data_IF_198906796397
#
_entry.id   IF_198906796397
#
_cell.length_a   1.000
_cell.length_b   1.000
_cell.length_c   1.000
_cell.angle_alpha   90.00
_cell.angle_beta   90.00
_cell.angle_gamma   90.00
#
_symmetry.space_group_name_H-M   'P 1'
#
loop_
_entity.id
_entity.type
_entity.pdbx_description
1 polymer ?
#
# COMPACT_ATOMS: atom_id res chain seq x y z
N UNK A 1 -24.43 -6.38 -10.16
CA UNK A 1 -24.95 -7.73 -9.75
C UNK A 1 -24.53 -7.68 -8.36
N UNK A 2 -25.31 -9.15 -7.87
CA UNK A 2 -25.41 -9.18 -6.03
C UNK A 2 -23.96 -10.37 -5.68
N UNK A 3 -23.30 -10.90 -6.91
CA UNK A 3 -22.32 -11.52 -6.84
C UNK A 3 -20.84 -10.45 -6.68
N UNK A 4 -21.00 -9.57 -7.19
CA UNK A 4 -20.29 -8.44 -6.83
C UNK A 4 -20.56 -7.88 -5.58
N UNK A 5 -19.59 -8.22 -4.75
CA UNK A 5 -19.47 -7.97 -3.10
C UNK A 5 -18.94 -6.82 -3.17
N UNK A 6 -17.31 -6.17 -4.00
CA UNK A 6 -16.83 -4.84 -3.67
C UNK A 6 -16.46 -4.40 -4.93
N UNK A 7 -16.97 -3.33 -5.45
CA UNK A 7 -16.71 -2.59 -6.66
C UNK A 7 -15.98 -1.09 -6.11
N UNK A 8 -16.28 0.00 -7.10
CA UNK A 8 -15.96 0.84 -7.26
C UNK A 8 -16.82 1.77 -5.80
N UNK A 9 -17.32 1.46 -5.34
CA UNK A 9 -18.15 2.45 -4.32
C UNK A 9 -17.66 2.70 -3.32
N UNK A 10 -16.39 2.05 -2.60
CA UNK A 10 -16.00 2.23 -1.08
C UNK A 10 -14.62 2.10 -1.53
N UNK A 11 -13.86 2.78 -2.44
CA UNK A 11 -12.76 2.57 -2.81
C UNK A 11 -11.54 1.89 -1.88
N UNK A 12 -12.35 0.01 -2.26
CA UNK A 12 -10.91 -0.70 -1.28
C UNK A 12 -10.10 -0.90 -2.65
N UNK A 13 -9.31 -1.99 -2.11
CA UNK A 13 -7.77 -2.36 -3.22
C UNK A 13 -7.82 -3.15 -4.04
N UNK A 14 -9.07 -3.65 -4.51
CA UNK A 14 -9.38 -5.09 -5.39
C UNK A 14 -10.90 -4.99 -5.62
N UNK A 15 -11.35 -5.22 -6.48
CA UNK A 15 -12.60 -5.84 -7.00
C UNK A 15 -12.87 -7.07 -6.35
N UNK A 16 -13.91 -7.56 -5.40
CA UNK A 16 -14.21 -9.01 -5.11
C UNK A 16 -15.95 -9.28 -5.96
N UNK A 17 -15.74 -10.62 -6.47
CA UNK A 17 -16.92 -11.28 -6.72
C UNK A 17 -16.92 -12.80 -6.77
N UNK A 18 -18.12 -12.93 -5.89
CA UNK A 18 -18.45 -14.18 -5.38
C UNK A 18 -18.82 -15.18 -6.33
N UNK A 19 -18.07 -16.48 -6.30
CA UNK A 19 -18.02 -17.71 -7.01
C UNK A 19 -19.00 -18.39 -6.70
N UNK A 20 -18.91 -18.80 -5.67
CA UNK A 20 -20.16 -19.92 -5.03
C UNK A 20 -19.66 -19.16 -3.22
N UNK A 21 -20.61 -19.90 -2.30
CA UNK A 21 -20.78 -19.60 -0.89
C UNK A 21 -18.88 -19.69 -0.13
N UNK A 22 -18.50 -20.25 -0.71
CA UNK A 22 -17.01 -19.90 0.04
C UNK A 22 -16.09 -19.73 -0.49
N UNK A 23 -16.34 -19.16 -1.58
CA UNK A 23 -15.17 -18.79 -2.55
C UNK A 23 -15.18 -17.19 -3.67
N UNK A 24 -14.42 -16.42 -3.48
CA UNK A 24 -14.93 -15.01 -4.20
C UNK A 24 -13.49 -15.18 -5.01
N UNK A 25 -13.54 -14.56 -6.11
CA UNK A 25 -12.18 -13.72 -6.97
C UNK A 25 -12.29 -12.47 -6.85
N UNK A 26 -10.89 -12.14 -5.97
CA UNK A 26 -9.82 -10.85 -5.58
C UNK A 26 -9.48 -10.53 -7.07
N UNK A 27 -9.91 -9.18 -7.95
CA UNK A 27 -9.14 -8.59 -8.86
C UNK A 27 -8.52 -7.54 -8.49
N UNK A 28 -7.31 -7.47 -9.21
CA UNK A 28 -6.30 -5.95 -9.04
C UNK A 28 -5.93 -5.59 -10.36
N UNK A 29 -5.51 -4.31 -10.98
CA UNK A 29 -4.96 -4.38 -11.53
C UNK A 29 -3.72 -2.75 -11.21
N UNK A 30 -2.27 -3.29 -11.43
CA UNK A 30 -1.58 -1.64 -10.62
C UNK A 30 -0.63 -2.22 -11.61
N UNK A 31 0.28 -0.74 -11.79
CA UNK A 31 1.57 -0.43 -12.78
C UNK A 31 1.58 0.90 -13.06
N UNK A 32 3.22 1.15 -12.93
CA UNK A 32 3.32 2.51 -12.85
C UNK A 32 4.59 2.74 -13.49
N UNK A 33 5.13 3.73 -13.55
CA UNK A 33 7.02 4.38 -14.13
C UNK A 33 7.72 3.90 -12.96
N UNK A 34 9.11 3.58 -14.01
CA UNK A 34 10.43 3.55 -12.79
C UNK A 34 10.66 4.63 -11.85
N UNK A 35 10.43 4.16 -10.53
CA UNK A 35 10.76 5.01 -9.50
C UNK A 35 12.47 4.63 -8.76
N UNK A 36 13.08 3.90 -9.51
CA UNK A 36 14.51 3.31 -9.11
C UNK A 36 14.73 3.13 -10.60
N UNK A 37 15.99 2.88 -10.76
CA UNK A 37 17.43 2.66 -11.68
C UNK A 37 17.53 1.53 -11.93
N UNK A 38 17.76 0.52 -11.34
CA UNK A 38 17.73 -1.18 -11.69
C UNK A 38 16.90 -1.60 -12.19
N UNK A 39 16.63 -1.62 -13.32
CA UNK A 39 15.90 -2.64 -13.70
C UNK A 39 15.33 -3.60 -13.10
N UNK A 40 15.82 -4.52 -12.61
CA UNK A 40 15.41 -5.59 -12.01
C UNK A 40 14.71 -5.28 -10.42
N UNK A 41 14.93 -4.63 -9.69
CA UNK A 41 14.27 -3.86 -8.70
C UNK A 41 12.98 -3.43 -8.65
N UNK A 42 13.06 -2.00 -10.20
CA UNK A 42 11.68 -1.43 -10.94
C UNK A 42 10.74 -2.87 -10.67
N UNK A 43 11.17 -4.17 -11.70
CA UNK A 43 10.29 -4.91 -11.80
C UNK A 43 9.68 -5.95 -10.83
N UNK A 44 10.84 -5.66 -9.41
CA UNK A 44 10.38 -6.42 -8.23
C UNK A 44 9.33 -5.75 -7.39
N UNK A 45 9.34 -4.29 -7.17
CA UNK A 45 8.80 -3.85 -6.60
C UNK A 45 7.67 -3.57 -7.01
N UNK A 46 7.35 -2.70 -8.66
CA UNK A 46 5.95 -2.66 -9.50
C UNK A 46 4.66 -4.25 -8.78
N UNK A 47 5.71 -5.32 -9.41
CA UNK A 47 5.01 -6.46 -8.77
C UNK A 47 4.38 -7.06 -7.57
N UNK A 48 5.67 -6.46 -6.45
CA UNK A 48 4.95 -6.59 -5.37
C UNK A 48 4.03 -5.70 -4.95
N UNK A 49 3.98 -4.47 -5.16
CA UNK A 49 2.81 -3.49 -5.68
C UNK A 49 1.43 -4.03 -5.71
N UNK A 50 1.25 -4.83 -7.02
CA UNK A 50 -0.10 -4.99 -7.19
C UNK A 50 -0.33 -6.82 -6.71
N UNK A 51 0.59 -7.44 -5.87
CA UNK A 51 -0.11 -8.44 -5.43
C UNK A 51 -0.64 -7.77 -3.78
N UNK A 52 0.19 -6.67 -3.69
CA UNK A 52 -0.72 -6.20 -2.32
C UNK A 52 -1.62 -5.86 -2.23
N UNK A 53 -2.58 -5.70 -3.00
CA UNK A 53 -3.88 -5.56 -3.21
C UNK A 53 -4.80 -6.55 -2.66
N UNK A 54 -4.37 -7.89 -3.39
CA UNK A 54 -4.89 -9.19 -2.69
C UNK A 54 -5.20 -9.04 -1.38
N UNK A 55 -3.78 -8.94 -1.06
CA UNK A 55 -3.41 -9.24 0.53
C UNK A 55 -4.60 -8.42 1.05
N UNK A 56 -4.20 -7.04 0.82
CA UNK A 56 -5.16 -5.93 1.65
C UNK A 56 -6.96 -6.45 1.58
N UNK A 57 -6.94 -7.14 0.75
CA UNK A 57 -8.63 -7.48 0.35
C UNK A 57 -8.62 -8.90 1.56
N UNK A 58 -7.65 -9.06 2.09
CA UNK A 58 -7.83 -10.49 2.75
C UNK A 58 -7.38 -11.93 2.01
N UNK A 59 -7.04 -11.99 1.09
CA UNK A 59 -6.96 -12.94 -0.01
C UNK A 59 -5.64 -13.39 -0.15
N UNK A 60 -5.84 -14.90 -0.93
CA UNK A 60 -4.75 -15.27 -1.58
C UNK A 60 -4.11 -15.34 -2.55
N UNK A 61 -3.21 -14.85 -3.51
CA UNK A 61 -3.25 -14.62 -4.65
C UNK A 61 -2.98 -15.98 -5.40
N UNK A 62 -3.14 -16.18 -6.85
CA UNK A 62 -3.15 -17.60 -7.49
C UNK A 62 -2.19 -17.12 -8.72
N UNK A 63 -2.39 -16.40 -8.89
CA UNK A 63 -1.69 -16.10 -10.54
C UNK A 63 -2.03 -14.69 -10.76
N UNK A 64 -1.01 -14.36 -11.92
CA UNK A 64 -0.32 -12.72 -12.04
C UNK A 64 -0.85 -13.03 -13.86
N UNK A 65 -1.22 -11.40 -14.29
CA UNK A 65 -0.68 -11.64 -16.25
C UNK A 65 0.21 -10.06 -15.90
N UNK A 66 1.16 -10.19 -16.87
CA UNK A 66 1.77 -9.08 -17.13
C UNK A 66 1.46 -7.93 -17.70
N UNK A 67 1.50 -6.94 -17.33
CA UNK A 67 1.42 -5.74 -18.14
C UNK A 67 2.85 -5.06 -18.95
N UNK A 68 2.95 -4.97 -19.78
CA UNK A 68 4.44 -4.01 -20.59
C UNK A 68 4.34 -3.22 -21.31
N UNK A 69 4.07 -1.76 -21.18
CA UNK A 69 4.65 -1.28 -22.20
C UNK A 69 6.28 -0.56 -21.87
N UNK A 70 6.86 -0.87 -23.23
CA UNK A 70 8.40 -0.40 -23.00
C UNK A 70 8.31 0.77 -24.45
N UNK A 71 9.23 1.82 -24.11
CA UNK A 71 9.71 2.42 -25.68
C UNK A 71 11.11 1.21 -26.37
N UNK A 72 10.64 0.49 -26.91
CA UNK A 72 11.39 -0.59 -27.48
C UNK A 72 12.49 -0.06 -28.63
N UNK A 73 12.71 1.62 -29.09
CA UNK A 73 13.60 2.07 -29.67
C UNK A 73 14.63 3.00 -28.82
N UNK A 74 14.40 2.83 -27.31
CA UNK A 74 15.04 3.70 -26.04
C UNK A 74 15.90 2.58 -25.33
N UNK A 75 15.23 1.32 -25.11
CA UNK A 75 15.14 0.56 -23.85
C UNK A 75 16.10 -0.57 -24.65
N UNK A 76 17.16 -1.13 -23.85
CA UNK A 76 17.46 -2.62 -24.64
C UNK A 76 16.66 -4.11 -24.09
N UNK A 77 16.66 -4.90 -25.04
CA UNK A 77 15.81 -6.14 -24.86
C UNK A 77 16.64 -6.36 -23.27
N UNK A 78 17.71 -6.40 -23.06
CA UNK A 78 18.52 -6.77 -22.00
C UNK A 78 17.88 -6.36 -20.88
N UNK A 79 17.30 -4.48 -21.03
CA UNK A 79 16.98 -4.39 -19.53
C UNK A 79 15.41 -4.26 -19.67
N UNK A 80 14.67 -4.80 -20.70
CA UNK A 80 13.27 -5.36 -20.56
C UNK A 80 13.54 -6.69 -19.97
N UNK A 81 14.30 -7.36 -20.28
CA UNK A 81 14.11 -8.57 -20.08
C UNK A 81 14.72 -8.71 -18.15
N UNK A 82 15.51 -7.65 -17.52
CA UNK A 82 15.73 -7.60 -16.21
C UNK A 82 14.26 -6.90 -15.95
N UNK A 83 13.72 -6.08 -16.37
CA UNK A 83 12.48 -5.76 -15.25
C UNK A 83 11.75 -6.85 -15.16
N UNK A 84 11.45 -7.68 -16.38
CA UNK A 84 10.13 -8.95 -15.90
C UNK A 84 11.18 -9.90 -15.45
N UNK A 85 12.15 -10.02 -15.44
CA UNK A 85 12.80 -11.04 -13.89
C UNK A 85 12.34 -10.65 -12.70
N UNK A 86 12.72 -9.37 -12.49
CA UNK A 86 12.03 -8.67 -11.00
C UNK A 86 10.97 -8.77 -10.71
N UNK A 87 9.94 -8.57 -12.02
CA UNK A 87 8.52 -9.22 -11.29
C UNK A 87 8.42 -10.87 -10.99
N UNK A 88 8.72 -11.41 -12.29
CA UNK A 88 8.97 -12.74 -11.76
C UNK A 88 9.33 -13.29 -10.71
N UNK A 89 10.22 -12.86 -9.94
CA UNK A 89 11.00 -13.12 -9.18
C UNK A 89 9.84 -12.52 -7.41
N UNK A 90 9.57 -12.02 -8.04
CA UNK A 90 8.33 -11.17 -7.12
C UNK A 90 7.05 -12.22 -6.47
N UNK A 91 6.54 -12.72 -7.86
CA UNK A 91 5.75 -13.44 -8.06
C UNK A 91 6.08 -14.98 -7.45
N UNK A 92 7.44 -15.64 -7.57
CA UNK A 92 7.75 -16.81 -7.21
C UNK A 92 7.76 -16.65 -5.30
N UNK A 93 8.43 -15.45 -5.10
CA UNK A 93 8.16 -14.89 -3.76
C UNK A 93 6.89 -15.17 -3.15
N UNK A 94 5.89 -15.01 -4.14
CA UNK A 94 4.39 -15.10 -3.64
C UNK A 94 3.79 -16.32 -3.77
N UNK A 95 4.70 -17.19 -4.34
CA UNK A 95 3.91 -18.85 -4.32
C UNK A 95 3.01 -18.74 -5.94
N UNK A 96 3.39 -17.72 -6.67
CA UNK A 96 2.02 -17.52 -8.13
C UNK A 96 3.05 -17.54 -9.35
N UNK A 97 2.50 -17.97 -10.36
CA UNK A 97 3.06 -17.67 -11.71
C UNK A 97 2.63 -16.81 -12.37
N UNK A 98 3.12 -15.88 -13.07
CA UNK A 98 3.25 -15.11 -14.14
C UNK A 98 2.36 -15.97 -15.24
N UNK A 99 0.75 -16.09 -15.55
CA UNK A 99 0.33 -16.88 -16.73
C UNK A 99 0.13 -16.73 -17.97
N UNK A 100 0.87 -15.18 -18.00
CA UNK A 100 0.48 -14.33 -19.39
C UNK A 100 0.40 -12.97 -19.06
N UNK A 101 0.00 -12.10 -20.13
CA UNK A 101 -0.29 -10.71 -19.91
C UNK A 101 0.07 -10.18 -21.51
N UNK A 102 0.30 -9.18 -21.54
CA UNK A 102 0.33 -8.07 -23.13
C UNK A 102 1.34 -7.12 -22.88
N UNK A 103 1.99 -6.81 -24.17
CA UNK A 103 3.06 -6.25 -24.01
C UNK A 103 2.78 -5.06 -25.46
N UNK A 104 2.94 -3.33 -25.37
CA UNK A 104 3.10 -3.05 -26.07
C UNK A 104 4.48 -2.27 -26.26
N UNK A 105 4.18 -1.50 -27.34
CA UNK A 105 5.47 -0.19 -27.47
C UNK A 105 4.84 0.96 -27.15
N UNK A 106 5.35 1.45 -26.01
CA UNK A 106 5.01 3.26 -25.36
C UNK A 106 5.90 4.19 -25.40
N UNK A 107 5.57 5.65 -25.18
CA UNK A 107 6.73 6.57 -24.72
C UNK A 107 7.64 5.72 -23.20
N UNK A 108 6.95 5.82 -22.35
CA UNK A 108 7.59 5.42 -21.03
C UNK A 108 7.82 4.20 -20.98
N UNK A 109 8.59 3.55 -19.98
CA UNK A 109 8.55 2.48 -19.61
C UNK A 109 7.76 1.69 -18.54
N UNK A 110 6.45 1.12 -19.23
CA UNK A 110 5.06 1.25 -17.76
C UNK A 110 5.61 -0.73 -17.42
N UNK A 111 5.52 -0.91 -16.18
CA UNK A 111 5.60 -2.47 -15.80
C UNK A 111 4.47 -2.61 -14.25
N UNK A 112 3.72 -3.58 -14.98
CA UNK A 112 2.73 -4.14 -13.58
C UNK A 112 1.93 -5.18 -13.89
N UNK A 113 0.96 -5.75 -13.28
CA UNK A 113 0.30 -6.88 -12.85
C UNK A 113 -1.46 -6.59 -12.89
N UNK A 114 -1.53 -7.21 -13.67
CA UNK A 114 -3.35 -7.83 -13.40
C UNK A 114 -3.52 -9.23 -11.98
N UNK A 115 -3.18 -8.74 -10.57
CA UNK A 115 -3.30 -9.81 -10.12
C UNK A 115 -5.12 -10.29 -9.61
N UNK A 116 -4.46 -11.72 -9.71
CA UNK A 116 -5.72 -12.24 -9.12
C UNK A 116 -5.68 -13.35 -8.36
N UNK A 117 -6.78 -13.52 -7.17
CA UNK A 117 -6.83 -13.70 -6.34
C UNK A 117 -7.92 -14.64 -5.92
N UNK A 118 -8.22 -15.41 -4.21
CA UNK A 118 -8.85 -16.31 -3.90
C UNK A 118 -9.09 -15.93 -2.44
N UNK A 119 -10.66 -15.27 -2.16
CA UNK A 119 -10.95 -15.21 -0.71
C UNK A 119 -12.56 -15.99 0.05
N UNK A 120 -12.07 -16.08 0.82
CA UNK A 120 -13.38 -16.78 1.63
C UNK A 120 -14.67 -15.54 1.50
N UNK A 121 -15.56 -15.19 0.74
CA UNK A 121 -16.41 -14.12 1.36
C UNK A 121 -16.74 -13.77 2.63
N UNK A 122 -16.70 -14.02 3.23
CA UNK A 122 -16.90 -14.25 4.78
C UNK A 122 -15.97 -13.54 5.49
N UNK A 123 -14.70 -13.16 4.83
CA UNK A 123 -13.27 -13.17 5.52
C UNK A 123 -13.07 -11.35 4.66
N UNK A 124 -13.53 -10.97 3.89
CA UNK A 124 -13.61 -10.00 2.88
C UNK A 124 -13.39 -8.98 3.51
N UNK A 125 -12.11 -7.98 3.83
CA UNK A 125 -12.01 -6.86 4.19
C UNK A 125 -12.08 -6.00 3.33
N UNK A 126 -13.16 -4.69 3.90
CA UNK A 126 -13.37 -3.40 3.36
C UNK A 126 -13.19 -2.21 4.16
N UNK A 127 -13.04 -1.31 3.52
CA UNK A 127 -13.03 0.28 4.00
C UNK A 127 -14.25 0.31 4.47
N UNK A 128 -15.09 -0.28 4.18
CA UNK A 128 -16.41 0.56 5.10
C UNK A 128 -16.60 -0.62 5.87
N UNK A 129 -15.70 -1.58 6.67
CA UNK A 129 -15.88 -1.71 7.80
C UNK A 129 -15.77 -1.64 9.27
N UNK A 130 -14.84 -0.89 9.08
CA UNK A 130 -14.06 -0.13 10.57
C UNK A 130 -15.08 0.34 11.38
N UNK A 131 -14.99 0.38 12.93
CA UNK A 131 -15.81 0.71 13.22
C UNK A 131 -15.44 1.44 14.83
N UNK A 132 -16.38 2.52 15.36
CA UNK A 132 -15.95 3.37 16.31
C UNK A 132 -15.41 2.65 17.59
N UNK A 133 -14.04 2.52 18.35
CA UNK A 133 -13.11 2.51 19.25
C UNK A 133 -12.37 1.17 18.58
N UNK A 134 -12.21 1.04 17.17
CA UNK A 134 -11.16 0.34 16.82
C UNK A 134 -9.77 1.20 16.68
N UNK A 135 -8.98 0.51 17.23
CA UNK A 135 -7.28 0.51 16.75
C UNK A 135 -6.60 0.55 15.32
N UNK A 136 -6.05 1.56 15.11
CA UNK A 136 -5.20 1.55 13.66
C UNK A 136 -3.91 1.33 13.68
N UNK A 137 -3.09 0.25 13.04
CA UNK A 137 -2.16 -0.28 12.86
C UNK A 137 -1.91 -0.39 11.58
N UNK A 138 -0.24 -0.20 11.76
CA UNK A 138 0.18 0.08 10.32
C UNK A 138 1.47 -0.51 10.16
N UNK A 139 1.69 -1.81 8.92
CA UNK A 139 2.60 -2.80 9.06
C UNK A 139 3.71 -2.37 8.55
N UNK A 140 3.86 -1.40 7.74
CA UNK A 140 5.39 -0.87 7.40
C UNK A 140 5.68 0.99 7.70
N UNK A 141 6.76 1.07 7.93
CA UNK A 141 7.04 2.53 7.73
C UNK A 141 7.14 3.17 6.66
N UNK A 142 6.72 4.54 7.08
CA UNK A 142 6.59 5.64 5.82
C UNK A 142 7.85 5.89 5.14
N UNK A 143 7.60 6.58 4.14
CA UNK A 143 9.25 7.06 3.52
C UNK A 143 9.30 6.72 1.95
N UNK A 144 9.05 6.57 1.39
CA UNK A 144 9.05 5.44 0.15
C UNK A 144 9.29 6.94 -1.11
N UNK A 145 8.48 7.71 -1.22
CA UNK A 145 8.15 8.88 -2.05
C UNK A 145 9.29 9.29 -1.82
N UNK A 146 9.76 10.15 -0.74
CA UNK A 146 10.60 11.18 -0.47
C UNK A 146 12.31 9.78 -0.48
N UNK A 147 12.14 8.89 0.15
CA UNK A 147 13.43 7.94 -0.82
C UNK A 147 13.60 8.25 -1.92
N UNK A 148 12.31 7.91 -2.48
CA UNK A 148 12.74 8.05 -4.37
C UNK A 148 13.17 9.57 -4.92
N UNK A 149 12.41 10.60 -4.27
CA UNK A 149 13.32 11.88 -4.82
C UNK A 149 14.84 11.82 -4.24
N UNK A 150 14.83 11.53 -3.21
CA UNK A 150 16.44 11.68 -3.36
C UNK A 150 17.20 11.23 -4.00
N UNK A 151 16.76 9.87 -3.98
CA UNK A 151 17.33 9.15 -4.93
C UNK A 151 17.51 9.97 -6.41
N UNK A 152 16.24 10.33 -7.11
CA UNK A 152 16.22 10.94 -8.69
C UNK A 152 17.07 12.45 -8.37
N UNK A 153 17.82 12.93 -7.14
CA UNK A 153 19.01 13.95 -6.87
C UNK A 153 20.02 13.89 -6.64
N UNK A 154 20.37 12.39 -6.72
CA UNK A 154 21.73 11.87 -6.09
C UNK A 154 22.28 12.01 -4.60
N UNK A 155 20.97 12.22 -4.17
CA UNK A 155 21.21 12.28 -2.32
C UNK A 155 21.04 11.06 -1.70
N UNK A 156 20.62 9.80 -2.06
CA UNK A 156 20.25 8.57 -1.70
C UNK A 156 21.57 7.63 -1.09
N UNK A 157 21.95 7.58 -0.25
CA UNK A 157 23.20 6.72 0.01
C UNK A 157 22.97 5.09 0.02
N UNK A 158 23.90 3.90 -0.03
CA UNK A 158 23.57 3.18 -0.75
C UNK A 158 22.81 2.04 0.43
N UNK A 159 22.67 2.61 1.72
CA UNK A 159 22.08 2.25 2.70
C UNK A 159 20.74 2.23 2.62
N UNK A 160 20.07 3.53 2.30
CA UNK A 160 19.06 4.04 2.13
C UNK A 160 18.23 3.23 0.97
N UNK A 161 19.51 3.16 0.06
CA UNK A 161 18.81 2.65 -1.44
C UNK A 161 17.76 1.04 -0.87
N UNK A 162 19.37 0.62 -0.13
CA UNK A 162 18.91 -0.71 0.29
C UNK A 162 17.70 -1.04 1.40
N UNK A 163 17.55 -0.20 2.20
CA UNK A 163 16.06 0.01 3.06
C UNK A 163 15.04 0.04 2.35
N UNK A 164 14.83 1.26 1.18
CA UNK A 164 13.50 1.36 0.27
C UNK A 164 13.50 0.12 -0.35
N UNK A 165 14.46 -0.76 -1.63
CA UNK A 165 13.89 -1.88 -1.51
C UNK A 165 13.54 -2.99 -0.79
N UNK A 166 14.49 -3.19 0.28
CA UNK A 166 14.02 -3.86 1.65
C UNK A 166 12.50 -3.88 1.19
N UNK A 167 12.22 -2.67 1.97
CA UNK A 167 10.82 -2.05 2.58
C UNK A 167 9.70 -2.21 1.15
N UNK A 168 10.27 -2.01 -0.14
CA UNK A 168 9.12 -2.24 -1.75
C UNK A 168 8.80 -3.36 -2.04
N UNK A 169 9.97 -4.12 -1.79
CA UNK A 169 9.60 -5.60 -2.31
C UNK A 169 9.32 -6.34 -1.47
N UNK A 170 8.95 -6.20 -0.05
CA UNK A 170 8.62 -6.78 1.07
C UNK A 170 6.98 -6.93 0.71
N UNK A 171 6.56 -8.66 0.17
CA UNK A 171 5.14 -8.59 0.23
C UNK A 171 4.05 -8.97 1.66
N UNK A 172 2.89 -8.30 1.08
CA UNK A 172 2.19 -8.23 2.79
C UNK A 172 1.20 -9.22 3.04
N UNK A 173 2.15 -10.36 3.07
CA UNK A 173 1.89 -11.78 2.97
C UNK A 173 0.90 -11.94 4.28
N UNK A 174 0.87 -11.24 5.36
CA UNK A 174 0.02 -10.84 6.49
C UNK A 174 -1.72 -10.54 6.44
N UNK A 175 -1.50 -9.95 5.27
CA UNK A 175 -3.07 -10.25 4.92
C UNK A 175 -4.28 -11.26 5.36
N UNK A 176 -4.37 -12.03 4.61
CA UNK A 176 -4.72 -13.61 4.76
C UNK A 176 -5.21 -13.99 6.28
N UNK A 177 -3.88 -13.69 6.78
CA UNK A 177 -4.13 -14.39 8.60
C UNK A 177 -4.57 -12.94 9.29
N UNK A 178 -3.99 -12.06 8.69
CA UNK A 178 -4.76 -10.68 9.47
C UNK A 178 -6.39 -10.98 9.31
N UNK A 179 -7.08 -11.26 8.18
CA UNK A 179 -8.76 -11.37 7.58
C UNK A 179 -9.37 -12.50 8.71
N UNK A 180 -8.25 -13.62 9.14
CA UNK A 180 -8.98 -14.46 10.02
C UNK A 180 -9.48 -14.13 11.24
N UNK A 181 -9.33 -12.98 12.09
CA UNK A 181 -9.20 -12.54 13.02
C UNK A 181 -10.58 -12.19 13.62
N UNK A 182 -11.68 -12.18 13.67
CA UNK A 182 -12.76 -11.87 14.28
C UNK A 182 -12.83 -10.36 14.17
N UNK A 183 -11.79 -9.65 14.62
CA UNK A 183 -11.83 -8.39 15.56
C UNK A 183 -10.94 -7.56 14.53
N UNK A 184 -10.55 -8.18 13.67
CA UNK A 184 -10.23 -7.39 12.31
C UNK A 184 -11.32 -6.95 11.14
N UNK A 185 -11.78 -5.38 11.69
CA UNK A 185 -13.03 -4.93 10.57
C UNK A 185 -12.72 -4.42 9.35
N UNK A 186 -11.66 -3.99 9.25
CA UNK A 186 -11.00 -3.74 8.09
C UNK A 186 -9.64 -3.54 7.56
N UNK A 187 -9.30 -3.63 6.37
CA UNK A 187 -7.66 -4.02 6.18
C UNK A 187 -7.80 -3.07 4.77
N UNK A 188 -6.41 -2.21 5.01
CA UNK A 188 -6.07 -1.53 3.22
C UNK A 188 -4.45 -1.69 3.45
N UNK A 189 -4.42 -1.03 2.54
CA UNK A 189 -2.77 -1.02 2.03
C UNK A 189 -2.58 0.30 2.07
N UNK A 190 -1.21 0.68 2.36
CA UNK A 190 -0.65 2.11 2.03
C UNK A 190 -0.14 2.78 0.95
N UNK A 191 -0.55 2.98 -0.36
CA UNK A 191 -0.14 3.53 -1.55
C UNK A 191 0.24 4.92 -1.90
N UNK A 192 -0.37 5.73 -3.06
CA UNK A 192 -0.33 6.87 -3.73
C UNK A 192 -0.56 8.02 -2.70
N UNK A 193 -1.75 7.44 -2.29
CA UNK A 193 -2.67 8.79 -1.61
C UNK A 193 -1.88 9.19 -0.34
N UNK A 194 -0.94 8.52 0.00
CA UNK A 194 -0.29 8.51 1.49
C UNK A 194 -1.39 7.90 2.94
N UNK A 195 -0.42 7.91 4.19
CA UNK A 195 -1.22 7.63 5.02
C UNK A 195 -2.37 8.16 5.21
N UNK A 196 -2.42 9.61 5.04
CA UNK A 196 -3.48 10.36 5.02
C UNK A 196 -5.29 9.67 4.26
N UNK A 197 -4.73 9.64 3.10
CA UNK A 197 -5.34 9.41 2.15
C UNK A 197 -6.39 7.90 2.44
N UNK A 198 -5.45 7.04 2.44
CA UNK A 198 -6.12 5.96 2.72
C UNK A 198 -6.45 5.64 4.18
N UNK A 199 -6.40 6.52 5.19
CA UNK A 199 -6.67 6.45 6.22
C UNK A 199 -8.21 6.95 6.19
N UNK A 200 -8.46 8.20 5.16
CA UNK A 200 -9.62 9.16 4.99
C UNK A 200 -10.42 7.94 4.49
N UNK A 201 -9.89 7.54 3.31
CA UNK A 201 -11.13 6.03 2.52
C UNK A 201 -11.86 5.16 3.61
N UNK A 202 -11.06 5.07 4.24
CA UNK A 202 -11.38 4.06 5.52
C UNK A 202 -12.30 4.37 6.39
N UNK A 203 -12.03 6.17 6.55
CA UNK A 203 -12.96 6.90 7.77
C UNK A 203 -13.95 7.15 6.65
N UNK A 204 -13.86 7.72 5.81
CA UNK A 204 -15.21 8.23 4.89
C UNK A 204 -16.18 6.73 4.73
N UNK A 205 -15.81 5.75 4.28
CA UNK A 205 -16.33 4.02 3.76
C UNK A 205 -17.11 3.95 5.30
N UNK A 206 -16.20 4.02 6.13
CA UNK A 206 -17.05 3.53 7.52
C UNK A 206 -17.67 4.17 8.64
N UNK A 207 -17.92 6.14 7.81
CA UNK A 207 -18.70 7.10 8.78
C UNK A 207 -17.54 7.08 9.88
N UNK A 208 -16.72 7.36 10.23
CA UNK A 208 -16.09 7.20 11.33
C UNK A 208 -14.97 8.51 10.95
N UNK A 209 -14.44 9.29 12.43
CA UNK A 209 -12.95 9.62 12.28
C UNK A 209 -12.27 8.86 12.44
N UNK A 210 -10.98 8.82 11.85
CA UNK A 210 -9.74 8.51 12.46
C UNK A 210 -9.02 9.41 13.38
N UNK A 211 -8.39 8.80 14.36
CA UNK A 211 -7.34 10.13 15.04
C UNK A 211 -5.87 8.98 14.89
N UNK A 212 -4.76 9.83 14.36
CA UNK A 212 -3.38 9.25 14.22
C UNK A 212 -2.94 10.11 14.88
N UNK A 213 -1.74 9.66 16.03
CA UNK A 213 -1.01 10.04 17.19
C UNK A 213 0.48 9.59 15.65
N UNK A 214 0.89 10.83 15.73
CA UNK A 214 1.72 11.05 14.24
C UNK A 214 3.34 10.76 15.46
N UNK A 215 3.33 10.75 16.43
CA UNK A 215 4.41 10.16 17.22
C UNK A 215 4.92 8.94 17.55
N UNK A 216 3.99 8.57 16.88
CA UNK A 216 4.10 6.44 17.15
C UNK A 216 3.52 6.04 15.38
N UNK A 217 3.72 6.87 14.43
CA UNK A 217 4.17 6.68 12.78
C UNK A 217 5.44 6.23 12.39
N UNK A 218 5.56 5.05 12.15
CA UNK A 218 6.72 4.42 11.90
C UNK A 218 7.42 5.10 10.26
N UNK A 219 8.80 5.43 10.37
CA UNK A 219 9.58 6.33 9.61
C UNK A 219 10.68 5.28 8.25
N UNK A 220 11.16 5.16 7.37
CA UNK A 220 12.25 4.65 7.03
C UNK A 220 13.21 5.43 7.75
N UNK A 221 14.42 4.93 7.86
CA UNK A 221 15.88 5.90 8.06
C UNK A 221 16.12 7.36 7.24
N UNK A 222 16.20 8.48 7.80
CA UNK A 222 16.33 9.36 7.37
C UNK A 222 15.37 10.63 6.91
N UNK A 223 14.65 9.70 6.51
CA UNK A 223 13.58 10.46 5.81
C UNK A 223 12.95 11.77 6.55
N UNK A 224 12.79 12.10 8.01
CA UNK A 224 12.88 12.98 8.50
C UNK A 224 13.56 13.99 8.15
N UNK A 225 14.92 14.26 7.92
CA UNK A 225 15.96 14.92 7.87
C UNK A 225 15.36 14.96 6.29
N UNK A 226 15.57 14.18 5.93
CA UNK A 226 15.05 14.90 4.12
C UNK A 226 14.14 16.01 3.78
N UNK A 227 13.30 15.33 4.52
CA UNK A 227 11.80 16.25 4.48
C UNK A 227 11.97 17.28 4.98
N UNK A 228 12.79 17.56 5.93
CA UNK A 228 13.46 19.07 6.75
C UNK A 228 13.89 19.81 5.79
N UNK A 229 15.46 19.10 5.14
CA UNK A 229 15.85 19.57 3.41
C UNK A 229 14.81 20.14 2.57
N UNK A 230 14.07 19.49 2.52
CA UNK A 230 12.45 19.93 1.50
C UNK A 230 12.54 19.21 0.53
N UNK A 231 13.22 18.33 0.66
CA UNK A 231 13.18 16.48 -0.52
C UNK A 231 11.71 16.03 -0.32
N UNK A 232 10.81 16.81 -1.28
CA UNK A 232 9.29 16.29 -0.81
C UNK A 232 8.86 15.51 -2.58
N UNK A 233 8.38 15.24 -2.39
CA UNK A 233 7.78 14.74 -4.29
C UNK A 233 6.08 15.85 -4.48
N UNK A 234 6.21 16.18 -5.74
CA UNK A 234 5.22 16.96 -6.00
C UNK A 234 3.90 16.08 -5.98
N UNK A 235 3.64 14.79 -5.61
CA UNK A 235 2.41 13.96 -5.23
C UNK A 235 1.92 14.26 -4.09
N UNK A 236 2.74 14.43 -3.11
CA UNK A 236 2.31 14.58 -1.80
C UNK A 236 1.77 15.87 -1.95
N UNK A 237 2.21 16.92 -2.25
CA UNK A 237 1.29 17.94 -2.61
C UNK A 237 0.20 18.14 -3.29
N UNK A 238 0.12 17.51 -4.34
CA UNK A 238 -0.75 17.18 -4.81
C UNK A 238 -1.64 16.90 -4.11
N UNK A 239 -2.12 15.58 -3.35
CA UNK A 239 -2.72 14.39 -2.28
C UNK A 239 -2.81 15.85 -1.13
N UNK A 240 -2.14 16.50 -0.86
CA UNK A 240 -2.81 17.42 0.27
C UNK A 240 -3.71 18.56 -0.47
N UNK A 241 -3.46 18.87 -1.53
CA UNK A 241 -4.20 19.90 -2.10
C UNK A 241 -5.72 19.22 -2.87
N UNK A 242 -5.72 17.83 -2.43
CA UNK A 242 -6.73 17.22 -3.02
C UNK A 242 -7.61 16.65 -1.92
N UNK A 243 -7.24 16.62 -0.26
CA UNK A 243 -8.00 16.22 0.29
C UNK A 243 -7.60 16.54 1.68
N UNK A 244 -6.64 17.83 1.92
CA UNK A 244 -6.67 18.07 3.02
C UNK A 244 -7.46 18.86 3.77
N UNK A 245 -8.64 19.28 3.09
CA UNK A 245 -9.71 20.31 3.62
C UNK A 245 -10.61 19.01 5.17
N UNK A 246 -10.18 17.96 4.59
CA UNK A 246 -10.52 17.14 5.37
C UNK A 246 -9.84 16.42 6.22
N UNK A 247 -8.38 17.11 6.49
CA UNK A 247 -7.81 16.57 7.70
C UNK A 247 -7.61 17.74 8.55
N UNK A 248 -7.46 17.36 10.05
CA UNK A 248 -6.98 18.40 11.10
C UNK A 248 -5.97 18.04 11.63
N UNK A 249 -5.03 18.94 11.61
CA UNK A 249 -3.28 18.93 12.44
C UNK A 249 -3.32 19.98 13.04
N UNK A 250 -2.59 19.46 14.09
CA UNK A 250 -1.77 20.68 15.18
C UNK A 250 -1.40 22.16 14.41
N UNK A 251 -1.98 23.33 14.95
CA UNK A 251 -1.12 24.37 14.36
C UNK A 251 0.79 24.48 14.22
N UNK A 252 1.02 23.60 15.36
CA UNK A 252 2.37 23.64 14.90
C UNK A 252 3.51 22.25 14.02
N UNK A 253 2.41 21.34 13.33
CA UNK A 253 2.52 20.84 12.13
C UNK A 253 3.61 20.94 10.93
N UNK A 254 4.84 20.67 11.06
CA UNK A 254 5.61 21.07 10.25
C UNK A 254 5.27 20.71 8.77
N UNK A 255 5.96 21.37 7.75
CA UNK A 255 5.60 20.93 6.95
C UNK A 255 6.32 19.58 5.95
N UNK A 256 7.43 19.60 7.11
CA UNK A 256 7.79 17.92 6.35
C UNK A 256 6.73 17.10 6.78
N UNK A 257 6.89 17.49 8.14
CA UNK A 257 5.33 16.48 8.82
C UNK A 257 3.86 16.43 7.77
N UNK A 258 4.00 16.68 7.58
CA UNK A 258 2.58 17.01 6.72
C UNK A 258 3.08 16.47 4.84
N UNK A 259 4.70 16.77 4.47
CA UNK A 259 4.68 15.77 3.49
C UNK A 259 5.26 14.29 3.48
N UNK A 260 5.14 13.82 4.77
CA UNK A 260 5.53 12.41 5.31
C UNK A 260 4.33 11.95 5.35
N UNK A 261 3.12 12.41 5.70
CA UNK A 261 1.73 12.08 6.31
C UNK A 261 1.26 11.97 4.65
N UNK A 262 1.50 12.90 3.51
CA UNK A 262 0.99 12.75 2.40
C UNK A 262 1.62 12.09 1.63
N UNK A 263 2.52 11.27 1.78
CA UNK A 263 4.37 10.86 1.08
C UNK A 263 3.83 9.52 0.15
N UNK A 264 3.33 9.75 -1.20
CA UNK A 264 2.94 8.66 -1.80
C UNK A 264 4.10 7.15 -1.59
N UNK A 265 3.11 6.54 -1.17
CA UNK A 265 4.28 4.66 -0.83
C UNK A 265 3.71 4.16 -1.66
N UNK A 266 4.97 3.20 -2.39
CA UNK A 266 4.83 2.19 -3.14
C UNK A 266 4.79 0.56 -2.26
N UNK A 267 4.47 -0.28 -2.88
CA UNK A 267 4.14 -1.19 -1.98
C UNK A 267 4.16 -1.17 -0.13
N UNK A 268 3.77 0.29 0.06
CA UNK A 268 3.59 0.50 1.90
C UNK A 268 2.93 -0.69 2.37
N UNK A 269 2.92 -0.30 3.18
CA UNK A 269 2.21 -1.91 4.61
C UNK A 269 0.93 -1.43 4.67
N UNK A 270 0.32 -2.73 5.29
CA UNK A 270 -1.21 -2.80 5.52
C UNK A 270 -1.53 -1.88 6.37
N UNK A 271 -2.71 -1.09 6.42
CA UNK A 271 -3.33 -0.42 7.27
C UNK A 271 -4.35 -1.31 8.16
N UNK A 272 -4.61 -1.99 9.37
CA UNK A 272 -5.38 -2.34 9.92
C UNK A 272 -6.21 -1.37 11.45
N UNK A 273 -7.72 -1.74 10.95
CA UNK A 273 -8.29 -1.55 11.52
C UNK A 273 -9.06 -2.23 13.04
N UNK A 274 -9.05 -3.01 13.47
CA UNK A 274 -9.17 -3.90 14.64
C UNK A 274 -9.77 -3.44 15.97
N UNK A 275 -10.79 -4.33 16.46
CA UNK A 275 -10.85 -4.40 17.75
C UNK A 275 -9.60 -4.03 18.88
N UNK A 276 -10.01 -3.22 20.08
CA UNK A 276 -8.66 -3.07 21.15
C UNK A 276 -8.25 -4.63 21.96
N UNK A 277 -9.34 -5.82 21.50
CA UNK A 277 -8.76 -7.05 22.43
C UNK A 277 -8.10 -7.70 21.07
N UNK A 278 -7.93 -7.15 19.90
CA UNK A 278 -7.56 -8.01 18.96
C UNK A 278 -5.69 -7.90 18.79
N UNK A 279 -5.59 -6.33 19.17
CA UNK A 279 -4.03 -5.66 19.06
C UNK A 279 -2.88 -6.51 19.52
N UNK A 280 -3.33 -7.00 19.86
CA UNK A 280 -1.84 -8.35 20.41
C UNK A 280 -2.02 -9.32 19.83
N UNK A 281 -3.01 -10.42 19.38
CA UNK A 281 -2.86 -11.06 17.73
C UNK A 281 -2.52 -10.85 16.42
N UNK A 282 -2.87 -9.13 16.46
CA UNK A 282 -2.42 -8.61 14.97
C UNK A 282 -0.93 -8.30 15.16
N UNK A 283 -0.63 -7.70 15.81
CA UNK A 283 0.67 -7.44 16.15
C UNK A 283 1.32 -8.93 16.33
N UNK A 284 1.12 -9.52 16.64
CA UNK A 284 1.35 -11.14 16.43
C UNK A 284 1.77 -11.85 15.66
N UNK A 285 0.82 -11.73 14.17
CA UNK A 285 0.62 -11.88 13.43
C UNK A 285 1.64 -11.08 12.19
N UNK A 286 1.99 -9.87 12.43
CA UNK A 286 2.67 -9.18 11.78
C UNK A 286 4.16 -9.45 12.11
N UNK A 287 4.52 -9.89 13.23
CA UNK A 287 5.69 -10.50 13.95
C UNK A 287 5.89 -11.36 12.94
N UNK A 288 4.99 -12.49 13.11
CA UNK A 288 4.88 -13.73 12.16
C UNK A 288 5.90 -14.02 11.12
N UNK A 289 5.20 -12.97 10.19
CA UNK A 289 5.25 -12.56 8.64
C UNK A 289 6.70 -11.49 8.68
N UNK A 290 7.31 -11.31 9.95
CA UNK A 290 8.65 -10.53 10.13
C UNK A 290 8.74 -9.10 9.46
N UNK A 291 7.21 -8.14 10.17
CA UNK A 291 6.48 -7.18 10.14
C UNK A 291 7.34 -6.50 11.33
N UNK A 292 8.61 -6.32 11.56
CA UNK A 292 9.23 -6.01 13.37
C UNK A 292 8.60 -4.30 13.10
N UNK A 293 8.64 -3.84 12.61
CA UNK A 293 8.39 -2.38 12.50
C UNK A 293 6.71 -1.87 12.97
N UNK A 294 5.62 -3.05 12.64
CA UNK A 294 4.27 -2.56 12.86
C UNK A 294 4.14 -2.32 14.08
N UNK A 295 3.32 -1.04 14.30
CA UNK A 295 2.94 -0.75 15.26
C UNK A 295 1.93 -0.20 15.68
N UNK A 296 0.14 0.24 16.48
CA UNK A 296 -0.50 1.05 16.83
C UNK A 296 -0.36 2.53 16.38
N UNK A 297 -0.69 3.17 15.63
CA UNK A 297 -0.39 4.35 15.23
C UNK A 297 -2.11 5.46 15.10
N UNK A 298 -3.25 4.60 16.09
CA UNK A 298 -4.01 5.66 16.07
C UNK A 298 -5.29 5.22 16.18
N UNK A 299 -6.62 4.93 16.36
CA UNK A 299 -7.77 4.65 16.63
C UNK A 299 -9.14 5.54 15.96
N UNK A 300 -9.81 4.54 15.73
CA UNK A 300 -11.11 5.09 15.16
C UNK A 300 -12.50 5.68 16.50
N UNK A 301 -12.80 6.45 15.82
CA UNK A 301 -14.39 7.07 16.76
C UNK A 301 -15.52 7.53 15.74
N UNK A 302 -16.44 7.39 17.05
CA UNK A 302 -17.94 8.16 15.70
C UNK A 302 -17.53 9.10 15.04
N UNK A 303 -17.80 9.70 13.87
CA UNK A 303 -17.67 10.86 13.45
C UNK A 303 -18.30 11.64 14.34
N UNK A 304 -17.08 12.52 14.27
CA UNK A 304 -17.04 13.71 15.09
C UNK A 304 -16.24 14.86 13.83
N UNK A 305 -16.91 15.98 13.53
CA UNK A 305 -15.68 17.41 12.58
C UNK A 305 -15.37 16.26 11.22
N UNK A 306 -13.84 16.73 11.13
CA UNK A 306 -13.24 15.87 10.13
C UNK A 306 -12.87 14.72 10.33
N UNK A 307 -12.95 13.90 9.35
CA UNK A 307 -12.49 12.39 8.76
C UNK A 307 -11.49 12.14 9.78
N UNK A 308 -10.40 12.89 9.43
CA UNK A 308 -8.96 12.66 9.93
C UNK A 308 -8.28 13.64 10.50
N UNK A 309 -8.08 13.36 12.08
CA UNK A 309 -7.37 14.16 12.95
C UNK A 309 -5.79 13.45 13.26
N UNK A 310 -4.71 14.61 13.11
CA UNK A 310 -3.68 14.34 13.35
C UNK A 310 -3.16 15.00 14.77
N UNK A 311 -2.32 14.51 15.78
CA UNK A 311 -2.03 14.89 17.04
C UNK A 311 -0.89 14.71 17.45
#
# INVERSE_FOLDING_TARGET
>A
PKELLIGIETSDDAAVYQINESQAIVATTDFFMPIVDDPFDFGKIAATNAISDIYAMGGTPLFALALVGMPIKVLSNKTIARILEGGAEACRSAGIPIAGGHTIDSVEPIYGLVAIGIVDPKRVKSNASAQPGDVLILGKPLGVGILSAALKKDMLGPDGYREMISNTTKLNSAGPDLAKISGVHALTDVTGFGLAGHTLELARASNCTAHIDWSQVPLLSNVQNLADDGIITGASDRNWLSYGDEVSIPADFTTAQRALLTDPQTSGGLLVSCSPESVKEVLDIFNQHHFLGARVIGQMSKRQGKPLAVS
#
